data_IF_290754343762
#
_entry.id   IF_290754343762
#
_cell.length_a   1.000
_cell.length_b   1.000
_cell.length_c   1.000
_cell.angle_alpha   90.00
_cell.angle_beta   90.00
_cell.angle_gamma   90.00
#
_symmetry.space_group_name_H-M   'P 1'
#
loop_
_entity.id
_entity.type
_entity.pdbx_description
1 polymer ?
#
# COMPACT_ATOMS: atom_id res chain seq x y z
N UNK A 1 -1.01 7.21 -14.27
CA UNK A 1 -2.23 6.89 -12.69
C UNK A 1 -1.93 8.01 -11.74
N UNK A 2 -3.18 9.40 -11.47
CA UNK A 2 -2.16 9.97 -10.44
C UNK A 2 -2.54 9.32 -8.60
N UNK A 3 -1.88 9.26 -8.45
CA UNK A 3 -1.04 8.86 -6.82
C UNK A 3 -2.02 9.92 -6.27
N UNK A 4 -3.68 9.28 -6.29
CA UNK A 4 -4.51 9.72 -5.12
C UNK A 4 -3.90 9.86 -3.47
N UNK A 5 -3.20 11.05 -3.20
CA UNK A 5 -2.80 11.55 -1.84
C UNK A 5 -3.97 11.47 -1.09
N UNK A 6 -4.68 10.68 -0.81
CA UNK A 6 -5.94 11.23 0.59
C UNK A 6 -4.86 11.20 1.86
N UNK A 7 -4.74 12.76 2.05
CA UNK A 7 -4.83 13.39 3.45
C UNK A 7 -5.30 12.95 4.57
N UNK A 8 -5.44 11.55 4.86
CA UNK A 8 -6.21 11.38 5.85
C UNK A 8 -6.01 12.16 7.27
N UNK A 9 -6.38 13.50 7.59
CA UNK A 9 -6.71 13.62 8.52
C UNK A 9 -7.24 13.24 10.17
N UNK A 10 -6.57 12.93 11.18
CA UNK A 10 -7.06 12.67 12.42
C UNK A 10 -8.22 11.41 12.21
N UNK A 11 -7.79 10.22 12.17
CA UNK A 11 -8.91 9.33 12.50
C UNK A 11 -8.46 9.02 14.14
N UNK A 12 -9.68 9.88 15.01
CA UNK A 12 -9.38 8.94 16.28
C UNK A 12 -9.73 7.85 16.14
N UNK A 13 -8.62 6.86 16.08
CA UNK A 13 -9.03 5.27 16.28
C UNK A 13 -9.04 5.13 17.85
N UNK A 14 -10.63 4.62 18.40
CA UNK A 14 -11.19 4.63 19.77
C UNK A 14 -10.17 3.32 20.56
N UNK A 15 -8.99 2.82 20.26
CA UNK A 15 -8.09 2.17 20.88
C UNK A 15 -6.89 2.23 20.72
N UNK A 16 -5.66 3.50 20.83
CA UNK A 16 -4.81 3.44 20.53
C UNK A 16 -3.78 1.72 21.40
N UNK A 17 -3.34 1.40 19.96
CA UNK A 17 -2.69 0.57 19.61
C UNK A 17 -1.58 0.67 21.04
N UNK A 18 -1.23 -0.72 21.67
CA UNK A 18 -0.43 -0.48 22.86
C UNK A 18 0.78 -0.12 22.30
N UNK A 19 1.27 -0.62 21.12
CA UNK A 19 2.78 0.13 20.75
C UNK A 19 2.52 1.44 21.27
N UNK A 20 1.47 2.63 20.52
CA UNK A 20 1.00 4.11 20.59
C UNK A 20 0.93 4.28 21.90
N UNK A 21 0.56 3.28 23.11
CA UNK A 21 0.50 3.83 24.42
C UNK A 21 1.95 4.08 24.94
N UNK A 22 2.64 3.15 24.59
CA UNK A 22 3.97 2.82 24.99
C UNK A 22 4.78 4.15 24.70
N UNK A 23 4.46 4.33 23.07
CA UNK A 23 5.31 5.64 22.48
C UNK A 23 5.25 6.59 23.35
N UNK A 24 3.84 6.90 23.44
CA UNK A 24 3.15 8.31 24.48
C UNK A 24 3.98 8.34 25.37
N UNK A 25 3.52 6.96 26.18
CA UNK A 25 4.44 7.80 27.50
C UNK A 25 5.86 7.77 27.51
N UNK A 26 6.53 6.88 26.68
CA UNK A 26 7.85 7.33 26.67
C UNK A 26 8.36 8.82 26.21
N UNK A 27 7.18 9.10 25.42
CA UNK A 27 7.65 10.82 24.63
C UNK A 27 7.12 11.75 25.67
N UNK A 28 5.77 11.56 27.01
CA UNK A 28 6.39 12.30 28.03
C UNK A 28 7.02 12.14 28.82
N UNK A 29 7.42 11.02 29.25
CA UNK A 29 8.56 11.22 29.93
C UNK A 29 10.12 11.62 29.93
N UNK A 30 10.12 12.06 28.15
CA UNK A 30 11.22 12.43 27.85
C UNK A 30 10.93 14.08 28.10
N UNK A 31 9.49 14.44 27.87
CA UNK A 31 8.72 15.94 27.82
C UNK A 31 9.05 17.53 26.84
N UNK A 32 10.28 16.90 25.86
CA UNK A 32 10.55 17.77 24.78
C UNK A 32 10.14 17.50 23.44
N UNK A 33 9.06 16.66 23.60
CA UNK A 33 8.38 16.27 22.12
C UNK A 33 6.92 17.12 21.93
N UNK A 34 6.40 17.04 20.83
CA UNK A 34 4.68 17.72 21.10
C UNK A 34 4.36 16.58 20.70
N UNK A 35 2.71 16.55 20.65
CA UNK A 35 2.19 15.09 20.65
C UNK A 35 2.37 15.15 18.81
N UNK A 36 2.89 13.37 18.64
CA UNK A 36 3.05 12.80 17.60
C UNK A 36 1.97 12.94 16.70
N UNK A 37 2.08 13.19 15.03
CA UNK A 37 1.53 13.37 14.44
C UNK A 37 1.98 11.83 13.17
N UNK A 38 0.68 11.40 12.89
CA UNK A 38 1.14 10.18 11.29
C UNK A 38 0.17 10.54 10.23
N UNK A 39 0.92 10.38 8.96
CA UNK A 39 0.10 10.20 7.80
C UNK A 39 0.02 8.92 7.02
N UNK A 40 -0.79 8.56 6.62
CA UNK A 40 -0.98 7.50 5.66
C UNK A 40 -1.07 7.81 4.53
N UNK A 41 -0.86 7.11 3.47
CA UNK A 41 -0.41 7.15 2.34
C UNK A 41 -1.43 6.05 1.58
N UNK A 42 -2.43 5.55 0.94
CA UNK A 42 -2.57 4.20 0.42
C UNK A 42 -2.04 4.57 -1.01
N UNK A 43 -1.55 2.90 -1.14
CA UNK A 43 -0.43 2.48 -2.40
C UNK A 43 -1.02 1.81 -3.29
N UNK A 44 -1.50 2.37 -4.23
CA UNK A 44 -2.63 0.97 -5.47
C UNK A 44 -1.22 0.88 -6.31
N UNK A 45 -1.46 -0.56 -5.93
CA UNK A 45 -0.74 -1.31 -7.64
C UNK A 45 -2.07 -2.27 -8.32
N UNK A 46 -1.77 -2.22 -8.90
CA UNK A 46 -3.27 -2.60 -10.12
C UNK A 46 -4.15 -2.54 -9.26
N UNK A 47 -4.73 -4.09 -9.02
CA UNK A 47 -6.08 -4.25 -8.28
C UNK A 47 -5.88 -3.95 -6.73
N UNK A 48 -4.30 -4.06 -6.49
CA UNK A 48 -4.44 -4.20 -4.49
C UNK A 48 -4.21 -3.24 -4.50
N UNK A 49 -4.72 -3.02 -3.11
CA UNK A 49 -4.57 -1.59 -2.33
C UNK A 49 -3.96 -1.49 -1.01
N UNK A 50 -2.91 -0.96 -0.72
CA UNK A 50 -2.19 -1.25 0.85
C UNK A 50 -1.91 0.22 1.61
N UNK A 51 -1.17 0.22 2.13
CA UNK A 51 -1.18 1.56 3.03
C UNK A 51 0.46 1.43 3.56
N UNK A 52 0.68 2.73 3.48
CA UNK A 52 2.39 2.90 4.01
C UNK A 52 1.68 4.43 5.29
N UNK A 53 2.47 3.63 6.69
CA UNK A 53 2.33 4.97 7.13
C UNK A 53 3.47 5.83 8.03
N UNK A 54 3.74 6.77 7.86
CA UNK A 54 4.97 7.73 8.77
C UNK A 54 3.83 8.04 9.63
N UNK A 55 5.29 8.32 10.97
CA UNK A 55 4.84 9.25 12.38
C UNK A 55 5.59 10.22 12.15
N UNK A 56 5.60 11.33 12.81
CA UNK A 56 6.55 12.49 13.10
C UNK A 56 6.62 12.97 14.24
N UNK A 57 7.79 13.15 15.26
CA UNK A 57 8.07 13.80 16.08
C UNK A 57 8.85 15.27 16.51
N UNK A 58 8.03 15.80 16.32
CA UNK A 58 8.51 17.57 16.50
C UNK A 58 8.81 17.53 17.59
N UNK A 59 9.94 18.10 17.63
CA UNK A 59 10.67 18.90 19.40
C UNK A 59 9.59 19.75 19.39
N UNK A 60 9.72 20.29 21.01
CA UNK A 60 9.42 21.60 21.49
C UNK A 60 10.14 22.94 21.39
N UNK A 61 10.27 23.52 21.31
CA UNK A 61 11.22 24.77 20.63
C UNK A 61 10.86 25.55 19.61
N UNK A 62 11.67 26.28 18.76
CA UNK A 62 11.47 26.93 17.77
C UNK A 62 12.37 26.17 16.58
N UNK A 63 12.86 25.58 16.94
CA UNK A 63 13.18 24.20 15.61
C UNK A 63 12.10 23.53 15.11
N UNK A 64 12.39 23.12 13.70
CA UNK A 64 11.93 22.40 12.36
C UNK A 64 12.70 21.01 12.72
N UNK A 65 13.29 20.62 13.47
CA UNK A 65 13.93 19.19 13.65
C UNK A 65 12.12 18.46 14.15
N UNK A 66 12.55 17.01 13.10
CA UNK A 66 11.19 16.61 13.19
C UNK A 66 12.41 14.95 12.82
N UNK A 67 11.91 14.11 13.89
CA UNK A 67 12.25 12.65 13.76
C UNK A 67 10.92 12.00 12.92
N UNK A 68 11.17 11.31 11.73
CA UNK A 68 9.90 10.09 11.13
C UNK A 68 10.67 9.10 11.07
N UNK A 69 9.36 8.24 11.11
CA UNK A 69 9.58 7.06 10.97
C UNK A 69 8.17 6.50 10.24
N UNK A 70 8.53 5.83 9.54
CA UNK A 70 7.67 5.17 8.18
C UNK A 70 7.77 3.31 8.46
N UNK A 71 6.12 2.73 8.06
CA UNK A 71 6.06 1.33 7.78
C UNK A 71 7.49 0.97 6.58
N UNK A 72 8.39 -0.02 7.24
CA UNK A 72 9.15 -0.88 6.10
C UNK A 72 7.90 -1.42 5.19
N UNK A 73 7.45 -1.75 5.35
CA UNK A 73 6.34 -2.88 4.42
C UNK A 73 4.85 -2.56 4.23
N UNK A 74 4.63 -2.21 3.27
CA UNK A 74 3.08 -1.45 2.68
C UNK A 74 2.06 -2.53 3.45
N UNK A 75 1.06 -2.25 3.96
CA UNK A 75 -0.05 -3.40 4.94
C UNK A 75 -1.13 -3.05 3.82
N UNK A 76 -2.46 -4.40 4.40
CA UNK A 76 -3.32 -4.08 3.14
C UNK A 76 -4.11 -3.20 3.57
N UNK A 77 -4.88 -3.08 5.22
CA UNK A 77 -4.67 -2.30 6.05
C UNK A 77 -4.84 -1.06 6.54
N UNK A 78 -5.20 -0.10 6.57
CA UNK A 78 -4.76 1.35 7.22
C UNK A 78 -4.37 0.84 8.77
N UNK A 79 -4.88 -0.21 9.63
CA UNK A 79 -5.19 -0.11 10.97
C UNK A 79 -3.73 -1.19 10.94
N UNK A 80 -3.47 -2.12 10.29
CA UNK A 80 -2.37 -2.86 10.87
C UNK A 80 -1.11 -1.51 10.03
N UNK A 81 -1.01 -1.13 8.93
CA UNK A 81 -0.07 0.01 9.21
C UNK A 81 0.19 0.84 10.27
N UNK A 82 -1.01 1.53 10.76
CA UNK A 82 -0.41 2.01 12.24
C UNK A 82 0.17 1.57 12.76
N UNK A 83 -0.24 0.13 13.32
CA UNK A 83 0.13 -0.91 14.30
C UNK A 83 1.49 -1.00 14.07
N UNK A 84 2.22 -1.44 13.38
CA UNK A 84 3.28 -1.59 12.34
C UNK A 84 4.22 -0.01 12.21
N UNK A 85 3.61 1.08 12.48
CA UNK A 85 4.65 2.35 12.03
C UNK A 85 4.61 2.39 13.65
N UNK A 86 4.23 2.56 14.74
CA UNK A 86 4.26 2.66 15.82
C UNK A 86 5.27 1.33 16.33
N UNK A 87 4.65 0.25 16.43
CA UNK A 87 6.11 -0.78 16.54
C UNK A 87 7.15 0.15 16.35
N UNK A 88 7.68 0.25 14.75
CA UNK A 88 8.59 0.54 14.39
C UNK A 88 9.07 1.77 15.12
N UNK A 89 8.53 2.89 15.33
CA UNK A 89 9.07 4.03 15.82
C UNK A 89 9.29 3.11 17.22
N UNK A 90 8.61 2.84 18.03
CA UNK A 90 9.19 2.67 19.39
C UNK A 90 10.75 1.59 19.39
N UNK A 91 10.28 1.05 18.84
CA UNK A 91 11.96 -0.16 18.42
C UNK A 91 13.11 0.28 18.46
N UNK A 92 12.88 1.54 17.10
CA UNK A 92 14.16 2.33 16.84
C UNK A 92 14.50 3.75 17.86
N UNK A 93 13.21 4.40 18.24
CA UNK A 93 13.40 5.31 18.97
C UNK A 93 13.83 5.07 20.64
N UNK A 94 13.23 3.94 20.98
CA UNK A 94 14.18 2.91 22.36
C UNK A 94 15.58 3.10 21.99
N UNK A 95 16.00 1.78 20.98
CA UNK A 95 17.28 2.35 20.57
C UNK A 95 18.28 3.41 20.35
N UNK A 96 17.94 4.76 20.12
CA UNK A 96 18.22 5.74 20.09
C UNK A 96 18.43 6.67 21.07
N UNK A 97 17.47 6.39 22.52
CA UNK A 97 17.70 6.41 23.61
C UNK A 97 18.54 6.14 25.06
N UNK A 98 18.32 4.51 24.33
CA UNK A 98 19.81 4.24 25.17
C UNK A 98 20.87 4.56 25.60
N UNK A 99 21.55 5.38 24.65
CA UNK A 99 22.87 6.35 24.45
C UNK A 99 22.79 7.40 25.61
N UNK A 100 21.48 8.10 25.34
CA UNK A 100 21.45 9.80 26.19
C UNK A 100 21.35 9.21 26.94
N UNK A 101 21.42 8.28 27.85
CA UNK A 101 21.39 8.01 29.98
C UNK A 101 20.14 8.80 30.30
N UNK A 102 18.88 8.50 29.35
CA UNK A 102 17.24 8.11 30.01
C UNK A 102 17.37 6.74 30.55
N UNK A 103 16.84 6.83 31.42
CA UNK A 103 16.35 5.79 32.57
C UNK A 103 15.39 5.34 32.38
N UNK A 104 15.68 4.51 30.49
CA UNK A 104 14.05 3.85 30.35
C UNK A 104 13.67 3.12 30.93
N UNK A 105 12.70 2.03 31.17
CA UNK A 105 12.11 1.30 32.08
C UNK A 105 11.48 0.63 30.66
N UNK A 106 11.94 0.29 29.32
CA UNK A 106 11.57 0.07 28.07
C UNK A 106 13.25 -0.47 27.56
N UNK A 107 13.39 -1.68 28.14
CA UNK A 107 14.07 -2.69 27.71
C UNK A 107 13.55 -3.51 26.62
N UNK A 108 14.06 -3.96 25.65
CA UNK A 108 13.84 -4.84 24.84
C UNK A 108 13.26 -6.02 25.61
N UNK A 109 12.16 -6.13 26.30
CA UNK A 109 12.23 -7.49 27.68
C UNK A 109 11.70 -8.14 27.10
N UNK A 110 11.81 -9.74 26.70
CA UNK A 110 11.49 -10.89 26.18
C UNK A 110 10.40 -12.10 27.11
N UNK A 111 9.84 -11.25 28.05
CA UNK A 111 9.02 -12.03 28.88
C UNK A 111 7.48 -12.15 28.34
N UNK A 112 7.16 -13.12 27.90
CA UNK A 112 5.29 -13.34 27.28
C UNK A 112 5.66 -14.69 28.57
N UNK A 113 4.29 -14.41 29.09
CA UNK A 113 3.35 -15.34 29.92
C UNK A 113 2.80 -16.01 28.98
N UNK A 114 2.75 -17.43 28.92
CA UNK A 114 1.15 -18.64 28.78
C UNK A 114 -0.12 -17.63 28.83
N UNK A 115 -0.36 -16.98 27.67
CA UNK A 115 -1.53 -16.27 27.77
C UNK A 115 -1.55 -15.01 26.94
N UNK A 116 -0.33 -14.50 26.83
CA UNK A 116 -0.14 -13.44 26.14
C UNK A 116 -0.12 -13.32 24.56
N UNK A 117 -1.03 -12.82 23.66
CA UNK A 117 -1.20 -12.88 22.46
C UNK A 117 -0.53 -11.71 21.21
N UNK A 118 0.14 -11.17 22.70
CA UNK A 118 0.71 -9.49 21.99
C UNK A 118 1.88 -9.10 22.86
N UNK A 119 2.61 -8.88 21.80
CA UNK A 119 4.41 -8.06 22.56
C UNK A 119 4.46 -6.62 23.50
N UNK A 120 4.17 -6.84 24.73
CA UNK A 120 4.05 -5.79 25.41
C UNK A 120 5.29 -5.78 26.24
N UNK A 121 5.58 -4.46 25.94
CA UNK A 121 6.69 -4.16 26.65
C UNK A 121 6.48 -3.79 27.91
N UNK A 122 6.86 -4.51 29.39
CA UNK A 122 6.88 -4.00 30.47
C UNK A 122 7.70 -2.77 31.44
N UNK A 123 7.16 -2.28 31.91
CA UNK A 123 7.99 -1.36 32.59
C UNK A 123 8.97 -2.32 33.81
N UNK A 124 10.42 -2.13 33.49
CA UNK A 124 11.02 -3.10 34.52
C UNK A 124 11.37 -2.10 35.35
N UNK A 125 10.97 -2.90 36.75
CA UNK A 125 11.76 -2.28 38.10
C UNK A 125 13.07 -2.63 38.00
N UNK A 126 14.02 -1.61 38.17
CA UNK A 126 15.34 -1.55 38.34
C UNK A 126 16.09 -2.34 37.71
N UNK A 127 17.16 -2.36 36.54
CA UNK A 127 17.78 -3.51 36.03
C UNK A 127 18.95 -4.19 37.05
N UNK A 128 19.04 -5.02 37.54
CA UNK A 128 19.33 -5.98 38.40
C UNK A 128 20.43 -6.62 37.27
N UNK A 129 21.40 -6.01 37.01
CA UNK A 129 22.36 -6.72 36.05
C UNK A 129 22.15 -7.25 34.67
N UNK A 130 23.12 -6.87 33.62
CA UNK A 130 22.92 -7.42 32.59
C UNK A 130 23.07 -9.01 32.66
N UNK A 131 21.50 -9.45 31.97
CA UNK A 131 21.13 -11.04 31.51
C UNK A 131 20.66 -10.62 30.19
N UNK A 132 20.81 -10.51 29.59
CA UNK A 132 20.77 -10.73 27.78
C UNK A 132 20.44 -12.12 27.56
N UNK A 133 19.68 -12.54 28.02
CA UNK A 133 19.38 -14.04 28.09
C UNK A 133 18.76 -14.33 26.97
N UNK A 134 18.62 -16.15 26.83
CA UNK A 134 18.47 -16.76 25.09
C UNK A 134 17.50 -15.74 24.49
N UNK A 135 16.32 -15.61 25.77
CA UNK A 135 14.84 -14.81 25.24
C UNK A 135 14.83 -13.73 24.50
N UNK A 136 15.98 -12.96 24.80
CA UNK A 136 16.52 -11.43 23.76
C UNK A 136 17.11 -12.13 22.55
N UNK A 137 17.59 -13.43 22.21
CA UNK A 137 18.18 -13.68 21.04
C UNK A 137 16.91 -14.07 20.64
N UNK A 138 16.15 -15.57 21.03
CA UNK A 138 14.65 -15.39 20.58
C UNK A 138 13.97 -14.64 19.97
N UNK A 139 13.36 -13.12 20.76
CA UNK A 139 12.91 -11.96 20.08
C UNK A 139 13.26 -11.60 19.02
N UNK A 140 14.83 -11.21 19.31
CA UNK A 140 14.99 -10.74 17.70
C UNK A 140 14.98 -11.85 16.81
N UNK A 141 15.08 -13.36 16.73
CA UNK A 141 15.20 -13.98 15.60
C UNK A 141 13.81 -14.25 15.13
N UNK A 142 12.64 -14.06 16.11
CA UNK A 142 11.51 -14.32 15.56
C UNK A 142 10.91 -12.51 14.75
N UNK A 143 11.57 -11.67 15.01
CA UNK A 143 11.26 -10.14 14.44
C UNK A 143 12.39 -10.13 13.30
N UNK A 144 13.65 -10.75 13.06
CA UNK A 144 13.86 -11.13 12.09
C UNK A 144 13.36 -11.72 11.03
N UNK A 145 12.92 -13.05 11.41
CA UNK A 145 11.71 -14.21 10.94
C UNK A 145 10.55 -13.44 10.15
N UNK A 146 10.29 -12.38 11.18
CA UNK A 146 8.76 -11.30 10.54
C UNK A 146 9.06 -10.70 9.81
N UNK A 147 10.19 -10.03 9.68
CA UNK A 147 10.55 -9.04 8.60
C UNK A 147 11.16 -9.83 7.31
N UNK A 148 11.74 -10.60 7.57
CA UNK A 148 12.14 -11.83 6.45
C UNK A 148 10.33 -12.14 5.55
N UNK A 149 9.75 -12.80 6.27
CA UNK A 149 8.71 -12.97 5.64
C UNK A 149 7.66 -12.06 5.09
N UNK A 150 7.72 -11.27 5.42
CA UNK A 150 7.42 -9.27 5.00
C UNK A 150 7.93 -9.04 4.14
N UNK A 151 9.27 -9.25 3.80
CA UNK A 151 9.69 -9.07 2.51
C UNK A 151 9.83 -9.53 1.05
N UNK A 152 9.12 -11.25 1.29
CA UNK A 152 9.02 -12.08 0.34
C UNK A 152 7.27 -12.06 0.22
N UNK A 153 6.65 -11.60 1.06
CA UNK A 153 5.82 -10.78 0.73
C UNK A 153 4.91 -9.71 -0.31
N UNK A 154 6.52 -8.89 -0.35
CA UNK A 154 6.52 -7.86 -1.02
C UNK A 154 7.13 -8.07 -2.34
N UNK A 155 7.99 -8.89 -2.45
CA UNK A 155 8.57 -9.46 -3.76
C UNK A 155 7.28 -10.50 -4.37
N UNK A 156 5.96 -10.72 -3.73
CA UNK A 156 4.96 -11.63 -4.48
C UNK A 156 4.54 -10.59 -4.72
N UNK A 157 4.11 -9.36 -4.26
CA UNK A 157 3.25 -8.18 -4.55
C UNK A 157 3.59 -7.65 -6.07
N UNK A 158 4.70 -7.59 -6.03
CA UNK A 158 5.38 -6.99 -7.07
C UNK A 158 5.17 -8.12 -8.56
N UNK A 159 5.47 -9.04 -8.26
CA UNK A 159 5.30 -10.13 -9.45
C UNK A 159 3.79 -9.80 -9.67
N UNK A 160 3.00 -10.16 -8.77
CA UNK A 160 1.47 -10.09 -9.12
C UNK A 160 1.03 -8.73 -10.12
N UNK A 161 1.35 -7.68 -9.75
CA UNK A 161 1.43 -6.40 -10.48
C UNK A 161 2.02 -6.53 -11.64
N UNK A 162 3.08 -7.09 -11.93
CA UNK A 162 3.56 -6.97 -13.29
C UNK A 162 2.68 -8.43 -13.76
N UNK A 163 2.01 -9.41 -13.41
CA UNK A 163 1.56 -10.16 -14.09
C UNK A 163 0.48 -9.80 -14.27
N UNK A 164 -0.43 -9.12 -13.63
CA UNK A 164 -1.41 -8.13 -13.79
C UNK A 164 -1.47 -7.49 -14.96
N UNK A 165 -0.44 -6.42 -15.09
CA UNK A 165 -0.33 -5.32 -16.20
C UNK A 165 0.00 -6.01 -17.13
N UNK A 166 0.63 -7.64 -17.81
CA UNK A 166 0.98 -8.39 -18.54
C UNK A 166 -0.78 -9.12 -18.96
N UNK A 167 -1.60 -9.25 -18.02
CA UNK A 167 -2.73 -10.07 -18.40
C UNK A 167 -3.67 -8.75 -19.06
N UNK A 168 -3.74 -7.28 -18.74
CA UNK A 168 -4.54 -5.74 -18.79
C UNK A 168 -3.86 -5.83 -20.14
N UNK A 169 -2.41 -5.50 -20.28
CA UNK A 169 -2.03 -5.35 -21.95
C UNK A 169 -2.86 -6.61 -23.07
N UNK A 170 -2.35 -7.72 -22.80
CA UNK A 170 -2.82 -9.01 -23.49
C UNK A 170 -4.36 -8.56 -23.89
N UNK A 171 -5.03 -8.60 -22.60
CA UNK A 171 -6.80 -8.10 -23.06
C UNK A 171 -7.36 -7.39 -24.04
N UNK A 172 -6.05 -5.90 -23.71
CA UNK A 172 -6.44 -5.11 -24.05
C UNK A 172 -6.44 -5.54 -26.24
N UNK A 173 -5.03 -6.05 -26.19
CA UNK A 173 -4.31 -6.57 -27.98
C UNK A 173 -5.76 -7.57 -28.19
N UNK A 174 -6.16 -8.14 -27.26
CA UNK A 174 -7.00 -9.41 -27.82
C UNK A 174 -8.60 -8.03 -28.34
N UNK A 175 -9.22 -7.63 -27.70
CA UNK A 175 -9.82 -6.84 -27.72
C UNK A 175 -10.21 -6.23 -29.03
N UNK A 176 -8.69 -5.34 -28.78
CA UNK A 176 -8.76 -4.43 -30.16
C UNK A 176 -8.87 -5.11 -31.36
N UNK A 177 -8.25 -6.19 -31.65
CA UNK A 177 -8.15 -6.94 -32.70
C UNK A 177 -9.35 -7.70 -33.04
N UNK A 178 -10.16 -7.69 -31.63
CA UNK A 178 -11.88 -8.90 -32.52
C UNK A 178 -12.27 -7.28 -32.64
N UNK A 179 -12.42 -6.31 -32.27
CA UNK A 179 -13.11 -4.65 -32.75
C UNK A 179 -12.81 -4.53 -33.95
N UNK A 180 -11.36 -4.28 -34.61
CA UNK A 180 -10.81 -4.34 -36.08
C UNK A 180 -11.18 -5.28 -36.60
N UNK A 181 -11.50 -6.84 -36.42
CA UNK A 181 -12.46 -7.50 -37.38
C UNK A 181 -13.78 -7.30 -37.73
N UNK A 182 -14.34 -7.04 -36.82
CA UNK A 182 -15.81 -7.02 -36.67
C UNK A 182 -16.32 -5.75 -37.58
N UNK A 183 -15.04 -4.61 -37.37
CA UNK A 183 -15.70 -3.10 -38.32
C UNK A 183 -15.14 -3.74 -39.54
N UNK A 184 -14.44 -4.05 -39.93
CA UNK A 184 -14.01 -4.51 -41.25
C UNK A 184 -15.24 -5.63 -41.83
N UNK A 185 -15.43 -6.78 -41.10
CA UNK A 185 -16.70 -7.06 -41.46
C UNK A 185 -18.38 -6.15 -41.36
N UNK A 186 -18.47 -5.84 -40.90
CA UNK A 186 -19.66 -4.79 -41.07
C UNK A 186 -19.36 -4.06 -42.32
N UNK A 187 -18.40 -3.21 -42.30
CA UNK A 187 -17.48 -2.77 -43.59
C UNK A 187 -18.10 -3.08 -45.03
N UNK A 188 -17.41 -4.09 -44.71
CA UNK A 188 -17.57 -5.15 -46.24
C UNK A 188 -19.24 -5.35 -46.54
N UNK A 189 -19.78 -5.92 -45.35
CA UNK A 189 -21.55 -6.23 -45.56
C UNK A 189 -22.47 -4.51 -45.96
N UNK A 190 -21.73 -3.40 -45.87
CA UNK A 190 -22.57 -2.58 -46.10
C UNK A 190 -22.16 -1.97 -47.64
N UNK A 191 -20.74 -2.12 -47.98
CA UNK A 191 -20.77 -2.16 -49.44
C UNK A 191 -21.39 -2.80 -49.94
N UNK A 192 -21.47 -4.51 -49.90
CA UNK A 192 -22.39 -5.53 -50.43
C UNK A 192 -23.55 -5.27 -50.57
N UNK A 193 -24.23 -4.72 -49.49
CA UNK A 193 -25.68 -4.08 -49.69
C UNK A 193 -25.85 -2.64 -50.49
N UNK A 194 -25.14 -1.81 -50.07
CA UNK A 194 -24.58 -0.86 -51.55
C UNK A 194 -24.99 -1.41 -53.01
N UNK A 195 -23.86 -2.36 -53.16
CA UNK A 195 -23.96 -2.63 -54.78
C UNK A 195 -25.07 -3.89 -55.53
N UNK A 196 -25.58 -4.60 -54.16
CA UNK A 196 -26.80 -4.84 -54.05
C UNK A 196 -28.02 -4.18 -54.69
N UNK A 197 -28.26 -2.74 -54.30
CA UNK A 197 -28.84 -1.37 -53.88
C UNK A 197 -28.73 -0.87 -55.46
N UNK A 198 -27.41 -0.92 -55.74
CA UNK A 198 -27.31 -0.16 -57.28
C UNK A 198 -27.43 -0.80 -58.49
N UNK A 199 -27.56 -2.44 -58.17
CA UNK A 199 -27.49 -3.43 -59.51
C UNK A 199 -29.38 -3.59 -59.72
N UNK A 200 -30.34 -3.26 -58.48
CA UNK A 200 -31.87 -3.23 -58.60
C UNK A 200 -32.12 -2.10 -59.06
N UNK A 201 -31.74 -0.95 -59.25
CA UNK A 201 -32.40 0.13 -59.60
C UNK A 201 -32.26 0.11 -61.15
N UNK A 202 -33.50 -0.03 -61.23
CA UNK A 202 -34.30 0.38 -63.23
C UNK A 202 -32.71 1.01 -63.76
N UNK A 203 -32.32 0.54 -65.00
CA UNK A 203 -32.02 1.31 -65.65
C UNK A 203 -33.32 2.20 -65.90
N UNK A 204 -33.34 3.55 -66.01
CA UNK A 204 -34.15 4.26 -66.33
C UNK A 204 -33.83 4.44 -67.94
N UNK A 205 -34.47 3.85 -68.51
CA UNK A 205 -34.71 3.79 -70.17
C UNK A 205 -34.83 5.30 -70.43
N UNK A 206 -34.48 5.79 -70.91
CA UNK A 206 -34.56 7.15 -71.50
C UNK A 206 -35.94 7.57 -72.04
N UNK A 207 -36.97 7.70 -72.30
CA UNK A 207 -38.61 7.86 -73.14
C UNK A 207 -38.13 8.18 -74.67
N UNK A 208 -37.00 9.00 -74.74
CA UNK A 208 -36.70 9.41 -76.14
C UNK A 208 -36.26 8.28 -77.14
N UNK A 209 -35.64 7.29 -76.75
CA UNK A 209 -34.89 6.52 -77.74
C UNK A 209 -35.77 5.72 -78.46
N UNK A 210 -35.62 5.91 -79.77
CA UNK A 210 -36.58 5.47 -80.93
C UNK A 210 -36.37 3.72 -81.48
N UNK A 211 -37.25 2.82 -81.52
CA UNK A 211 -37.10 1.83 -81.74
C UNK A 211 -36.16 1.20 -82.93
N UNK A 212 -35.41 0.31 -83.47
CA UNK A 212 -34.53 -0.17 -84.04
C UNK A 212 -35.69 -0.30 -85.27
N UNK A 213 -35.29 0.03 -86.75
CA UNK A 213 -36.03 0.30 -87.57
C UNK A 213 -35.59 -1.25 -88.42
N UNK A 214 -36.32 -2.03 -88.87
CA UNK A 214 -36.32 -3.47 -89.53
C UNK A 214 -35.74 -3.42 -90.63
#
# INVERSE_FOLDING_TARGET
>A
MENSVVAIGRLAMENPNGYAQQLNHLLQQLGFFKEPVYRGEQVVQGFQKSWKVIIFFHFQGDGEEVIAFQTRHPRTTLESAIQDVFREALLRFCGVCVPLGVANNFGLHPYREEGDNWCHLHPTERPEGSRFTLLSELACTTENAYEQALKELDELRDRYADLEARYQHLTLAHTTTLLLEASRRARRMKYKKKARLLRKLPLEVDPLTPPPSP
#
